data_IF_098850171953
#
_entry.id   IF_098850171953
#
_cell.length_a   1.000
_cell.length_b   1.000
_cell.length_c   1.000
_cell.angle_alpha   90.00
_cell.angle_beta   90.00
_cell.angle_gamma   90.00
#
_symmetry.space_group_name_H-M   'P 1'
#
loop_
_entity.id
_entity.type
_entity.pdbx_description
1 polymer ?
#
# COMPACT_ATOMS: atom_id res chain seq x y z
N UNK A 1 21.31 17.93 -28.47
CA UNK A 1 21.14 17.41 -29.67
C UNK A 1 21.54 15.80 -29.55
N UNK A 2 20.70 14.69 -30.06
CA UNK A 2 21.10 13.94 -30.42
C UNK A 2 21.75 12.51 -29.54
N UNK A 3 21.16 11.67 -29.09
CA UNK A 3 20.76 10.21 -29.81
C UNK A 3 22.10 9.31 -29.86
N UNK A 4 21.33 8.61 -29.34
CA UNK A 4 21.76 7.00 -29.64
C UNK A 4 23.41 6.79 -29.53
N UNK A 5 23.78 6.06 -28.98
CA UNK A 5 24.50 4.35 -29.22
C UNK A 5 23.81 3.27 -28.81
N UNK A 6 24.05 2.09 -28.91
CA UNK A 6 23.67 0.82 -29.13
C UNK A 6 22.53 0.12 -30.13
N UNK A 7 22.82 -0.02 -31.02
CA UNK A 7 22.18 -0.82 -32.04
C UNK A 7 23.49 -1.19 -32.85
N UNK A 8 24.08 -2.12 -32.77
CA UNK A 8 25.10 -3.26 -33.68
C UNK A 8 25.53 -4.25 -32.75
N UNK A 9 24.48 -5.21 -32.77
CA UNK A 9 25.34 -6.53 -32.35
C UNK A 9 24.43 -7.97 -32.92
N UNK A 10 24.38 -7.66 -34.16
CA UNK A 10 23.71 -9.23 -34.76
C UNK A 10 23.90 -9.22 -36.53
N UNK A 11 24.81 -9.74 -36.38
CA UNK A 11 25.64 -9.92 -37.80
C UNK A 11 26.48 -11.18 -37.77
N UNK A 12 26.58 -12.08 -38.14
CA UNK A 12 26.81 -13.36 -38.71
C UNK A 12 26.24 -14.61 -38.50
N UNK A 13 25.78 -15.50 -39.15
CA UNK A 13 25.76 -17.05 -39.64
C UNK A 13 24.68 -16.88 -40.56
N UNK A 14 24.59 -16.48 -41.74
CA UNK A 14 25.53 -18.02 -42.52
C UNK A 14 24.61 -18.88 -43.35
N UNK A 15 24.00 -18.57 -44.80
CA UNK A 15 23.15 -19.31 -45.34
C UNK A 15 24.03 -20.31 -46.42
N UNK A 16 23.02 -21.41 -46.23
CA UNK A 16 23.75 -22.56 -46.95
C UNK A 16 22.69 -23.99 -47.05
N UNK A 17 21.81 -24.19 -47.56
CA UNK A 17 20.93 -25.89 -47.66
C UNK A 17 20.02 -25.67 -48.25
N UNK A 18 19.36 -25.76 -49.15
CA UNK A 18 18.48 -25.78 -49.96
C UNK A 18 17.58 -27.07 -50.05
N UNK A 19 16.04 -27.22 -50.03
CA UNK A 19 15.29 -28.61 -50.46
C UNK A 19 14.99 -29.55 -49.20
N UNK A 20 14.28 -29.54 -48.84
CA UNK A 20 13.00 -30.84 -48.36
C UNK A 20 11.71 -30.58 -47.81
N UNK A 21 10.64 -30.20 -48.66
CA UNK A 21 9.33 -30.46 -48.78
C UNK A 21 8.92 -31.53 -47.88
N UNK A 22 8.81 -31.55 -46.37
CA UNK A 22 7.79 -32.78 -45.58
C UNK A 22 6.54 -31.81 -44.98
N UNK A 23 5.92 -31.98 -45.62
CA UNK A 23 4.56 -31.26 -45.07
C UNK A 23 3.93 -32.43 -44.27
N UNK A 24 4.00 -32.36 -42.91
CA UNK A 24 3.51 -33.25 -41.65
C UNK A 24 2.55 -32.48 -41.39
N UNK A 25 1.05 -32.35 -41.83
CA UNK A 25 -0.07 -31.93 -40.97
C UNK A 25 -0.75 -32.52 -39.98
N UNK A 26 0.52 -31.77 -38.74
CA UNK A 26 -0.45 -32.36 -37.40
C UNK A 26 -1.25 -31.17 -37.04
N UNK A 27 -2.67 -31.82 -36.86
CA UNK A 27 -3.84 -31.03 -36.36
C UNK A 27 -3.40 -30.29 -34.76
N UNK A 28 -2.76 -29.19 -34.84
CA UNK A 28 -2.92 -28.51 -33.62
C UNK A 28 -4.67 -27.96 -33.08
N UNK A 29 -4.97 -29.00 -32.80
CA UNK A 29 -6.06 -28.82 -32.17
C UNK A 29 -6.05 -27.74 -30.76
N UNK A 30 -5.90 -26.95 -30.86
CA UNK A 30 -6.19 -25.74 -29.46
C UNK A 30 -7.28 -25.96 -29.48
N UNK A 31 -7.63 -26.76 -28.53
CA UNK A 31 -8.64 -26.91 -27.37
C UNK A 31 -7.98 -25.92 -26.29
N UNK A 32 -8.25 -24.50 -26.68
CA UNK A 32 -8.82 -23.93 -25.69
C UNK A 32 -9.20 -24.78 -24.25
N UNK A 33 -9.03 -25.29 -23.10
CA UNK A 33 -9.68 -25.74 -22.24
C UNK A 33 -10.48 -24.42 -22.02
N UNK A 34 -11.36 -24.39 -21.87
CA UNK A 34 -12.55 -23.02 -20.99
C UNK A 34 -11.90 -23.33 -19.26
N UNK A 35 -11.56 -22.71 -19.06
CA UNK A 35 -11.41 -23.18 -17.52
C UNK A 35 -12.32 -23.22 -16.74
N UNK A 36 -12.57 -24.41 -16.39
CA UNK A 36 -13.64 -24.59 -15.23
C UNK A 36 -13.94 -23.50 -14.12
N UNK A 37 -14.58 -21.95 -14.52
CA UNK A 37 -15.36 -20.90 -13.55
C UNK A 37 -15.62 -21.51 -12.37
N UNK A 38 -15.06 -22.61 -11.49
CA UNK A 38 -15.19 -23.10 -9.97
C UNK A 38 -15.61 -22.19 -9.11
N UNK A 39 -17.19 -22.75 -8.96
CA UNK A 39 -17.84 -21.34 -7.85
C UNK A 39 -16.71 -20.89 -6.90
N UNK A 40 -16.88 -19.60 -6.61
CA UNK A 40 -16.54 -18.90 -6.30
C UNK A 40 -16.10 -19.34 -4.57
N UNK A 41 -14.53 -19.54 -4.24
CA UNK A 41 -14.61 -20.23 -2.77
C UNK A 41 -14.54 -18.97 -2.02
N UNK A 42 -15.91 -20.56 -1.25
CA UNK A 42 -15.77 -19.49 0.41
C UNK A 42 -14.97 -20.06 1.43
N UNK A 43 -14.10 -19.82 2.05
CA UNK A 43 -13.36 -19.86 2.57
C UNK A 43 -13.31 -19.79 4.46
N UNK A 44 -13.99 -20.17 4.83
CA UNK A 44 -14.04 -19.96 6.89
C UNK A 44 -12.84 -20.34 7.21
N UNK A 45 -12.16 -18.58 7.89
CA UNK A 45 -11.04 -18.72 8.76
C UNK A 45 -11.54 -19.06 9.99
N UNK A 46 -10.75 -21.01 11.05
CA UNK A 46 -11.05 -20.95 11.75
C UNK A 46 -10.06 -20.39 12.81
N UNK A 47 -10.77 -20.32 14.02
CA UNK A 47 -9.95 -19.87 15.24
C UNK A 47 -8.19 -20.46 15.43
N UNK A 48 -7.75 -21.60 14.78
CA UNK A 48 -6.33 -22.04 14.97
C UNK A 48 -5.73 -22.09 13.57
N UNK A 49 -6.70 -21.15 12.71
CA UNK A 49 -5.56 -20.35 11.39
C UNK A 49 -5.81 -18.63 12.13
N UNK A 50 -6.25 -18.08 13.30
CA UNK A 50 -6.19 -17.05 13.84
C UNK A 50 -4.77 -17.51 14.52
N UNK A 51 -3.72 -18.00 15.08
CA UNK A 51 -2.39 -18.20 15.44
C UNK A 51 -2.18 -16.77 16.71
N UNK A 52 -2.06 -16.76 17.57
CA UNK A 52 -2.68 -15.89 18.43
C UNK A 52 -1.16 -14.69 18.63
N UNK A 53 -1.38 -14.06 17.08
CA UNK A 53 -0.62 -12.82 17.34
C UNK A 53 -1.27 -11.70 18.12
N UNK A 54 -1.34 -11.75 19.68
CA UNK A 54 -1.20 -10.69 20.56
C UNK A 54 -1.67 -9.62 19.91
N UNK A 55 -1.58 -8.87 19.32
CA UNK A 55 -1.73 -7.93 18.61
C UNK A 55 -2.16 -7.03 20.34
N UNK A 56 -1.12 -6.16 20.57
CA UNK A 56 -1.37 -5.51 21.60
C UNK A 56 -2.27 -4.55 21.75
N UNK A 57 -3.46 -4.59 21.97
CA UNK A 57 -4.45 -3.56 21.81
C UNK A 57 -4.13 -2.44 22.91
N UNK A 58 -3.69 -1.10 22.12
CA UNK A 58 -3.15 -0.32 22.68
C UNK A 58 -4.19 0.33 23.25
N UNK A 59 -3.64 0.97 25.06
CA UNK A 59 -4.70 1.23 25.78
C UNK A 59 -5.10 2.21 25.37
N UNK A 60 -5.95 2.47 25.99
CA UNK A 60 -6.92 3.35 25.53
C UNK A 60 -6.10 5.27 25.74
N UNK A 61 -6.64 5.92 25.07
CA UNK A 61 -5.18 7.57 24.78
C UNK A 61 -6.12 8.13 26.33
N UNK A 62 -5.19 8.18 27.56
CA UNK A 62 -5.18 8.81 28.50
C UNK A 62 -5.65 10.25 28.35
N UNK A 63 -6.93 10.37 28.17
CA UNK A 63 -7.44 11.89 28.49
C UNK A 63 -6.82 12.77 29.22
N UNK A 64 -6.54 13.91 28.11
CA UNK A 64 -5.80 15.18 28.73
C UNK A 64 -6.13 15.56 29.54
N UNK A 65 -4.83 15.31 30.87
CA UNK A 65 -5.14 15.85 32.20
C UNK A 65 -5.50 17.45 31.88
N UNK A 66 -7.03 17.82 32.22
CA UNK A 66 -7.13 18.95 32.28
C UNK A 66 -6.66 19.53 33.57
N UNK A 67 -5.20 20.84 33.04
CA UNK A 67 -4.94 21.80 33.61
C UNK A 67 -5.97 22.84 34.15
N UNK A 68 -6.45 22.46 35.57
CA UNK A 68 -7.49 23.23 36.38
C UNK A 68 -6.64 24.14 37.59
N UNK A 69 -5.77 24.55 36.65
CA UNK A 69 -5.01 25.88 37.42
C UNK A 69 -6.13 27.20 37.53
N UNK A 70 -7.00 27.46 37.87
CA UNK A 70 -7.83 28.70 38.19
C UNK A 70 -6.65 29.57 38.76
N UNK A 71 -6.36 30.73 38.42
CA UNK A 71 -5.78 31.73 38.55
C UNK A 71 -7.07 32.74 39.18
N UNK A 72 -7.74 33.14 40.35
CA UNK A 72 -8.30 34.66 40.88
C UNK A 72 -7.44 35.54 40.72
N UNK A 73 -7.57 36.66 39.78
CA UNK A 73 -7.31 37.97 39.99
C UNK A 73 -8.14 38.71 39.52
N UNK A 74 -8.61 39.68 41.00
CA UNK A 74 -9.78 40.40 41.07
C UNK A 74 -8.85 41.53 40.89
N UNK A 75 -9.28 42.97 40.37
CA UNK A 75 -9.14 44.15 41.11
C UNK A 75 -9.36 44.93 39.33
N UNK A 76 -10.47 45.44 39.07
CA UNK A 76 -10.97 46.89 39.31
C UNK A 76 -10.04 48.00 38.46
N UNK A 77 -10.96 48.45 37.30
CA UNK A 77 -11.01 49.77 37.35
C UNK A 77 -12.06 49.95 36.43
N UNK A 78 -12.96 51.31 36.36
CA UNK A 78 -13.90 51.71 35.82
C UNK A 78 -13.37 52.69 34.64
N UNK A 79 -14.51 52.44 33.69
CA UNK A 79 -15.58 53.46 32.95
C UNK A 79 -14.89 53.96 31.85
N UNK A 80 -15.12 54.33 30.81
CA UNK A 80 -15.87 55.81 29.85
C UNK A 80 -16.62 54.85 28.94
N UNK A 81 -18.11 55.05 28.87
CA UNK A 81 -18.42 54.76 27.61
C UNK A 81 -18.69 56.23 26.81
N UNK A 82 -18.66 55.87 25.41
CA UNK A 82 -19.98 56.78 24.54
C UNK A 82 -19.93 56.43 23.39
N UNK A 83 -21.46 55.78 23.46
CA UNK A 83 -22.48 55.76 22.07
C UNK A 83 -21.91 56.70 20.53
N UNK A 84 -22.37 55.72 19.63
CA UNK A 84 -23.42 55.69 18.89
C UNK A 84 -22.94 55.20 17.43
N UNK A 85 -24.66 54.60 17.16
CA UNK A 85 -24.75 55.00 15.97
C UNK A 85 -24.65 54.21 14.82
N UNK A 86 -25.21 53.70 13.11
CA UNK A 86 -26.32 52.94 12.77
C UNK A 86 -26.16 52.63 11.60
N UNK A 87 -26.83 52.03 10.63
CA UNK A 87 -27.27 51.57 9.60
C UNK A 87 -26.44 51.64 8.44
N UNK A 88 -26.48 51.01 7.50
CA UNK A 88 -26.78 50.70 6.33
C UNK A 88 -26.61 49.15 5.56
N UNK A 89 -27.57 48.86 5.21
CA UNK A 89 -27.54 47.87 4.21
C UNK A 89 -27.06 47.65 2.72
N UNK A 90 -25.79 47.07 1.94
CA UNK A 90 -26.08 46.90 0.81
C UNK A 90 -25.73 45.23 0.55
N UNK A 91 -26.70 44.55 -0.02
CA UNK A 91 -26.27 43.42 -0.97
C UNK A 91 -25.85 43.35 -2.14
N UNK A 92 -24.79 42.83 -2.14
CA UNK A 92 -23.66 42.95 -3.69
C UNK A 92 -23.32 41.60 -3.77
N UNK A 93 -24.27 41.10 -4.93
CA UNK A 93 -23.61 39.36 -5.63
C UNK A 93 -22.26 39.53 -6.37
N UNK A 94 -21.90 39.31 -6.55
CA UNK A 94 -20.39 39.17 -7.33
C UNK A 94 -19.38 37.83 -6.85
N UNK A 95 -19.54 37.23 -8.04
CA UNK A 95 -19.04 36.01 -8.30
C UNK A 95 -17.18 36.11 -7.73
N UNK A 96 -16.50 35.35 -7.54
CA UNK A 96 -15.05 34.66 -7.56
C UNK A 96 -15.03 34.44 -6.28
N UNK A 97 -14.68 32.67 -6.11
CA UNK A 97 -14.42 31.63 -4.59
C UNK A 97 -12.89 31.73 -5.66
N UNK A 98 -12.30 32.76 -4.96
CA UNK A 98 -10.75 32.40 -4.44
C UNK A 98 -10.15 31.47 -3.58
N UNK A 99 -10.12 30.40 -4.71
CA UNK A 99 -9.63 29.09 -3.46
C UNK A 99 -8.22 29.34 -3.19
N UNK A 100 -7.45 30.22 -2.82
CA UNK A 100 -6.16 30.00 -2.46
C UNK A 100 -5.90 29.04 -1.14
N UNK A 101 -6.22 27.94 -1.15
CA UNK A 101 -5.85 26.98 -0.56
C UNK A 101 -4.22 26.65 -0.88
N UNK A 102 -3.13 27.25 -0.14
CA UNK A 102 -1.67 27.14 -0.43
C UNK A 102 -1.38 25.84 1.03
N UNK A 103 -2.03 24.71 0.60
CA UNK A 103 -0.96 23.74 1.55
C UNK A 103 0.33 23.69 1.11
N UNK A 104 0.83 24.20 2.25
CA UNK A 104 2.03 23.87 2.07
C UNK A 104 2.65 22.61 2.88
N UNK A 105 2.69 21.76 1.61
CA UNK A 105 3.95 20.63 2.10
C UNK A 105 4.94 20.82 2.94
N UNK A 106 4.87 20.63 3.86
CA UNK A 106 6.06 20.58 5.09
C UNK A 106 7.48 20.37 4.28
N UNK A 107 8.31 21.37 4.42
CA UNK A 107 9.54 21.17 3.61
C UNK A 107 10.23 20.02 4.27
N UNK A 108 10.59 19.03 3.53
CA UNK A 108 11.62 17.69 3.93
C UNK A 108 12.55 17.72 3.81
N UNK A 109 13.61 19.06 4.41
CA UNK A 109 15.21 19.12 4.28
C UNK A 109 15.24 19.97 5.53
N UNK A 110 14.27 20.29 6.43
CA UNK A 110 14.16 20.89 7.99
C UNK A 110 13.36 19.79 9.19
N UNK A 111 12.67 18.59 8.41
CA UNK A 111 12.16 17.43 9.42
C UNK A 111 13.09 16.51 9.62
N UNK A 112 14.10 16.28 8.73
CA UNK A 112 14.89 14.80 8.56
C UNK A 112 15.85 14.70 9.96
N UNK A 113 16.51 16.04 10.39
CA UNK A 113 17.77 15.87 10.72
C UNK A 113 17.00 15.92 12.69
N UNK A 114 16.50 16.78 13.21
CA UNK A 114 16.16 17.01 14.44
C UNK A 114 14.55 16.05 15.33
N UNK A 115 14.20 15.30 14.48
CA UNK A 115 13.23 14.62 15.64
C UNK A 115 13.33 13.32 15.32
N UNK A 116 14.16 13.02 16.58
CA UNK A 116 14.14 11.72 17.38
C UNK A 116 13.10 11.14 17.81
N UNK A 117 12.21 10.29 16.91
CA UNK A 117 11.19 9.31 18.02
C UNK A 117 11.99 8.73 18.55
N UNK A 118 11.88 8.04 19.86
CA UNK A 118 12.87 6.89 20.22
C UNK A 118 12.52 6.07 19.97
N UNK A 119 13.44 5.17 18.98
CA UNK A 119 13.89 4.19 18.43
C UNK A 119 13.45 3.22 19.50
N UNK A 120 12.49 2.53 19.40
CA UNK A 120 12.63 1.72 20.61
C UNK A 120 13.48 0.50 19.85
N UNK A 121 14.50 -0.16 20.45
CA UNK A 121 15.41 -1.31 19.46
C UNK A 121 14.34 -2.48 19.69
N UNK A 122 14.40 -3.26 18.66
CA UNK A 122 13.34 -4.13 18.93
C UNK A 122 14.33 -5.24 17.83
N UNK A 123 14.37 -6.58 18.78
CA UNK A 123 15.05 -7.84 18.37
C UNK A 123 14.78 -8.22 16.74
N UNK A 124 15.50 -8.12 16.19
CA UNK A 124 15.30 -8.77 14.41
C UNK A 124 14.81 -9.98 14.30
N UNK A 125 15.77 -11.29 14.94
CA UNK A 125 15.59 -12.19 14.85
C UNK A 125 14.23 -12.66 15.56
N UNK A 126 13.51 -12.16 16.79
CA UNK A 126 12.35 -12.55 17.44
C UNK A 126 11.61 -11.93 17.01
N UNK A 127 11.49 -10.48 16.62
CA UNK A 127 10.69 -10.34 15.39
C UNK A 127 10.16 -11.40 14.16
N UNK A 128 11.42 -11.61 13.31
CA UNK A 128 11.15 -12.61 12.50
C UNK A 128 9.93 -13.68 12.84
N UNK A 129 10.55 -14.67 14.17
CA UNK A 129 10.00 -15.41 14.56
C UNK A 129 8.08 -15.36 14.78
N UNK A 130 8.36 -14.29 15.45
CA UNK A 130 7.03 -13.35 15.83
C UNK A 130 5.93 -13.11 14.52
N UNK A 131 6.89 -12.83 13.50
CA UNK A 131 5.64 -12.12 12.66
C UNK A 131 5.69 -12.88 11.00
N UNK A 132 7.03 -14.32 11.37
CA UNK A 132 6.88 -15.17 10.24
C UNK A 132 5.27 -16.08 9.82
N UNK A 133 4.77 -16.11 11.23
CA UNK A 133 2.74 -16.52 11.12
C UNK A 133 2.34 -15.92 10.41
N UNK A 134 2.40 -14.94 10.46
CA UNK A 134 1.35 -13.99 8.79
C UNK A 134 1.59 -14.38 7.67
N UNK A 135 2.49 -15.10 7.49
CA UNK A 135 2.41 -15.23 6.08
C UNK A 135 3.26 -16.85 5.77
N UNK A 136 2.51 -17.47 6.94
CA UNK A 136 2.00 -18.80 6.52
C UNK A 136 1.56 -19.71 5.85
N UNK A 137 0.17 -19.13 5.38
CA UNK A 137 -0.76 -19.56 4.22
C UNK A 137 -0.96 -19.01 3.64
N UNK A 138 -1.64 -19.06 2.45
CA UNK A 138 -2.43 -18.51 1.13
C UNK A 138 -3.57 -17.33 2.49
N UNK A 139 -3.90 -17.79 3.02
CA UNK A 139 -5.25 -17.05 3.93
C UNK A 139 -4.67 -16.43 5.24
N UNK A 140 -3.59 -16.71 5.42
CA UNK A 140 -3.00 -16.07 6.75
C UNK A 140 -2.99 -14.70 7.11
N UNK A 141 -3.26 -13.96 7.92
CA UNK A 141 -3.56 -12.44 7.96
C UNK A 141 -2.52 -11.69 7.04
N UNK A 142 -1.61 -11.53 6.66
CA UNK A 142 -0.32 -11.10 5.86
C UNK A 142 -0.87 -11.43 3.94
N UNK A 143 -1.16 -12.43 4.24
CA UNK A 143 -1.25 -12.93 2.93
C UNK A 143 -2.70 -12.47 2.35
N UNK A 144 -3.67 -12.44 3.27
CA UNK A 144 -4.98 -12.03 3.16
C UNK A 144 -5.30 -10.44 2.93
N UNK A 145 -4.17 -9.39 4.13
CA UNK A 145 -4.20 -8.20 3.52
C UNK A 145 -3.89 -8.01 2.05
N UNK A 146 -2.43 -8.57 1.55
CA UNK A 146 -1.85 -8.62 0.38
C UNK A 146 -3.10 -8.95 -0.43
N UNK A 147 -4.00 -9.98 -0.56
CA UNK A 147 -5.22 -10.37 -1.69
C UNK A 147 -6.01 -9.59 -1.44
N UNK A 148 -6.26 -8.70 -0.15
CA UNK A 148 -7.29 -7.71 -0.26
C UNK A 148 -7.12 -5.95 -0.85
N UNK A 149 -5.24 -5.79 -1.13
CA UNK A 149 -5.53 -4.66 -1.20
C UNK A 149 -5.33 -4.85 -3.08
N UNK A 150 -4.53 -6.35 -3.38
CA UNK A 150 -4.76 -6.57 -4.79
C UNK A 150 -6.48 -6.56 -5.38
N UNK A 151 -7.76 -6.89 -4.63
CA UNK A 151 -8.53 -6.93 -4.95
C UNK A 151 -8.93 -8.58 -5.51
N UNK A 152 -8.15 -9.62 -4.74
CA UNK A 152 -7.99 -11.04 -5.42
C UNK A 152 -9.02 -11.65 -4.13
N UNK A 153 -8.97 -10.97 -2.85
CA UNK A 153 -9.44 -11.55 -1.98
C UNK A 153 -11.19 -9.99 -1.50
N UNK A 154 -12.15 -10.97 -1.26
CA UNK A 154 -13.43 -10.14 -0.07
C UNK A 154 -13.12 -10.90 1.29
N UNK A 155 -13.23 -9.90 2.27
CA UNK A 155 -13.35 -10.33 4.04
C UNK A 155 -14.57 -10.03 4.48
N UNK A 156 -15.05 -10.88 5.02
CA UNK A 156 -16.28 -10.37 5.59
C UNK A 156 -16.47 -10.83 6.74
N UNK A 157 -17.55 -10.44 8.05
CA UNK A 157 -17.74 -11.08 9.44
C UNK A 157 -19.23 -11.66 8.84
N UNK A 158 -19.25 -12.92 9.42
CA UNK A 158 -20.69 -13.61 9.43
C UNK A 158 -20.72 -13.99 10.41
N UNK A 159 -22.15 -13.97 11.77
CA UNK A 159 -22.05 -15.04 12.61
C UNK A 159 -20.65 -15.23 13.48
N UNK A 160 -20.12 -14.20 13.51
CA UNK A 160 -18.82 -13.93 14.57
C UNK A 160 -17.82 -14.93 13.63
N UNK A 161 -17.82 -15.28 12.43
CA UNK A 161 -16.66 -15.94 11.85
C UNK A 161 -16.50 -15.16 10.62
N UNK A 162 -14.88 -14.94 10.47
CA UNK A 162 -14.59 -14.16 9.26
C UNK A 162 -14.08 -15.47 7.97
N UNK A 163 -14.85 -14.79 7.04
CA UNK A 163 -15.02 -15.61 5.49
C UNK A 163 -14.03 -14.60 5.00
N UNK A 164 -13.29 -15.67 4.22
CA UNK A 164 -12.65 -14.95 2.64
C UNK A 164 -13.24 -15.64 1.43
N UNK A 165 -13.47 -14.65 0.27
CA UNK A 165 -14.47 -15.37 -0.85
C UNK A 165 -13.41 -14.82 -1.82
N UNK A 166 -12.62 -15.89 -2.83
CA UNK A 166 -11.93 -15.44 -3.97
C UNK A 166 -12.86 -14.99 -4.63
N UNK A 167 -12.30 -13.36 -5.57
CA UNK A 167 -13.38 -12.56 -6.40
C UNK A 167 -12.86 -13.28 -7.87
N UNK A 168 -13.20 -12.78 -8.39
CA UNK A 168 -12.34 -12.95 -10.28
C UNK A 168 -11.32 -12.69 -10.40
N UNK A 169 -10.82 -11.89 -9.84
CA UNK A 169 -9.13 -11.89 -10.10
C UNK A 169 -8.72 -12.46 -10.00
N UNK A 170 -8.72 -12.94 -8.71
CA UNK A 170 -7.75 -14.75 -7.99
C UNK A 170 -7.56 -15.27 -8.95
N UNK A 171 -8.45 -15.74 -9.94
CA UNK A 171 -8.55 -16.69 -11.47
C UNK A 171 -7.77 -16.43 -12.34
N UNK A 172 -7.62 -15.03 -12.73
CA UNK A 172 -6.66 -14.56 -13.62
C UNK A 172 -7.22 -12.89 -13.55
N UNK A 173 -5.79 -11.86 -13.61
CA UNK A 173 -6.47 -10.39 -14.34
C UNK A 173 -5.47 -9.86 -14.95
N UNK A 174 -5.54 -9.16 -15.75
CA UNK A 174 -4.35 -8.10 -16.05
C UNK A 174 -3.73 -7.18 -15.66
N UNK A 175 -2.71 -6.85 -14.85
CA UNK A 175 -2.22 -5.48 -14.58
C UNK A 175 -2.65 -4.61 -15.82
N UNK A 176 -3.46 -3.14 -15.16
CA UNK A 176 -3.26 -2.61 -16.37
C UNK A 176 -1.83 -1.28 -16.56
N UNK A 177 -1.56 -1.93 -15.76
CA UNK A 177 0.24 -1.39 -15.60
C UNK A 177 1.21 -2.09 -16.68
N UNK A 178 0.95 -3.12 -16.76
CA UNK A 178 1.89 -3.89 -17.47
C UNK A 178 1.44 -3.83 -19.60
N UNK A 179 0.01 -3.51 -19.52
CA UNK A 179 -0.23 -3.25 -20.61
C UNK A 179 0.75 -1.77 -21.04
N UNK A 180 1.53 -1.04 -20.63
CA UNK A 180 1.71 -0.14 -20.84
C UNK A 180 3.44 -0.53 -21.49
N UNK A 181 3.76 -1.73 -21.61
CA UNK A 181 5.17 -2.42 -21.74
C UNK A 181 5.13 -3.23 -23.35
N UNK A 182 3.82 -3.71 -23.35
CA UNK A 182 3.54 -4.43 -24.87
C UNK A 182 2.72 -6.11 -24.47
N UNK A 183 3.12 -6.32 -23.13
CA UNK A 183 3.42 -7.83 -22.54
C UNK A 183 2.20 -8.03 -21.95
N UNK A 184 1.02 -8.73 -22.47
CA UNK A 184 -0.32 -9.16 -21.62
C UNK A 184 0.12 -10.24 -20.24
N UNK A 185 0.31 -9.90 -19.12
CA UNK A 185 1.11 -10.70 -18.17
C UNK A 185 -0.51 -10.73 -17.09
N UNK A 186 -0.92 -12.18 -17.37
CA UNK A 186 -2.21 -12.81 -16.31
C UNK A 186 -1.64 -12.94 -14.58
N UNK A 187 -1.91 -12.25 -13.64
CA UNK A 187 -1.66 -12.68 -12.55
C UNK A 187 -2.65 -13.44 -12.05
N UNK A 188 -2.46 -14.47 -10.97
CA UNK A 188 -3.31 -15.70 -10.36
C UNK A 188 -3.02 -15.68 -8.92
N UNK A 189 -3.88 -16.47 -8.11
CA UNK A 189 -3.31 -15.81 -6.63
C UNK A 189 -3.83 -15.28 -5.62
N UNK A 190 -3.40 -14.90 -4.63
CA UNK A 190 -3.55 -14.07 -3.94
C UNK A 190 -2.73 -12.62 -4.21
N UNK A 191 -1.68 -12.49 -4.66
CA UNK A 191 -0.62 -11.56 -4.90
C UNK A 191 -0.59 -11.40 -6.39
N UNK A 192 0.30 -10.14 -6.55
CA UNK A 192 0.97 -10.40 -8.03
C UNK A 192 1.99 -11.10 -8.84
N UNK A 193 2.06 -12.38 -9.23
CA UNK A 193 2.19 -13.37 -9.70
C UNK A 193 3.18 -12.99 -10.52
N UNK A 194 2.80 -12.15 -11.78
CA UNK A 194 3.45 -11.30 -12.69
C UNK A 194 4.21 -12.58 -14.08
N UNK A 195 3.00 -13.75 -14.19
CA UNK A 195 2.94 -14.84 -14.66
C UNK A 195 3.91 -16.01 -14.32
N UNK A 196 4.37 -16.14 -13.37
CA UNK A 196 5.75 -17.03 -13.12
C UNK A 196 4.92 -18.01 -12.89
N UNK A 197 3.53 -18.51 -12.50
CA UNK A 197 2.83 -19.85 -12.46
C UNK A 197 2.27 -20.33 -13.47
N UNK A 198 2.68 -19.80 -14.99
CA UNK A 198 1.92 -20.18 -15.98
C UNK A 198 0.63 -20.39 -16.25
N UNK A 199 -0.22 -20.20 -15.10
CA UNK A 199 -1.90 -19.96 -14.99
C UNK A 199 -1.81 -21.26 -14.04
N UNK A 200 -1.46 -21.74 -13.13
CA UNK A 200 -1.27 -22.63 -12.49
C UNK A 200 -1.77 -21.58 -11.05
N UNK A 201 -2.79 -22.08 -10.58
CA UNK A 201 -3.20 -21.31 -8.79
C UNK A 201 -2.41 -22.14 -7.93
N UNK A 202 -2.25 -23.05 -7.77
CA UNK A 202 -1.18 -23.54 -6.67
C UNK A 202 -0.28 -23.42 -6.69
N UNK A 203 0.73 -23.21 -7.98
CA UNK A 203 1.55 -22.54 -8.36
C UNK A 203 1.89 -21.06 -7.51
N UNK A 204 0.70 -20.41 -8.15
CA UNK A 204 0.89 -18.67 -8.00
C UNK A 204 0.66 -18.69 -6.12
N UNK A 205 -0.26 -19.44 -5.69
CA UNK A 205 -0.50 -19.30 -4.14
C UNK A 205 1.29 -19.88 -3.53
N UNK A 206 1.98 -20.83 -4.08
CA UNK A 206 2.87 -21.52 -3.34
C UNK A 206 3.78 -20.07 -3.42
N UNK A 207 4.29 -19.56 -4.75
CA UNK A 207 5.46 -18.12 -5.54
C UNK A 207 5.06 -17.43 -5.00
N UNK A 208 3.80 -16.45 -4.15
CA UNK A 208 3.34 -15.83 -3.79
C UNK A 208 3.87 -16.01 -2.36
N UNK A 209 3.61 -17.03 -1.70
CA UNK A 209 3.95 -17.30 -0.01
C UNK A 209 5.38 -17.05 0.08
N UNK A 210 6.17 -17.83 -1.06
CA UNK A 210 7.72 -17.94 -1.04
C UNK A 210 8.03 -16.34 -1.20
N UNK A 211 7.66 -15.63 -2.00
CA UNK A 211 8.20 -14.21 -2.21
C UNK A 211 8.14 -13.69 -0.77
N UNK A 212 6.85 -13.28 -0.27
CA UNK A 212 6.28 -12.84 1.08
C UNK A 212 7.39 -12.94 1.95
N UNK A 213 7.48 -14.45 2.26
CA UNK A 213 8.27 -15.08 3.30
C UNK A 213 9.70 -14.55 2.95
N UNK A 214 10.13 -14.71 1.79
CA UNK A 214 11.56 -14.36 1.91
C UNK A 214 12.15 -12.88 1.82
N UNK A 215 10.73 -12.03 1.24
CA UNK A 215 11.38 -10.44 1.89
C UNK A 215 11.05 -9.97 2.90
N UNK A 216 10.20 -10.93 4.21
CA UNK A 216 10.63 -10.48 5.28
C UNK A 216 11.98 -10.25 6.07
N UNK A 217 13.09 -10.79 6.46
CA UNK A 217 13.93 -9.99 6.71
C UNK A 217 14.27 -8.81 6.40
N UNK A 218 14.06 -8.51 4.55
CA UNK A 218 14.16 -7.24 4.42
C UNK A 218 13.39 -6.24 4.89
N UNK A 219 12.11 -6.38 4.94
CA UNK A 219 10.94 -5.74 5.78
C UNK A 219 11.55 -4.93 6.93
N UNK A 220 12.09 -6.27 7.65
CA UNK A 220 12.28 -6.09 9.31
C UNK A 220 13.37 -4.86 9.26
N UNK A 221 14.15 -5.34 8.55
CA UNK A 221 15.82 -4.54 8.50
C UNK A 221 15.03 -2.81 8.26
N UNK A 222 14.39 -2.74 7.36
CA UNK A 222 13.56 -1.28 6.91
C UNK A 222 13.12 -0.68 7.50
N UNK A 223 11.91 -1.57 8.49
CA UNK A 223 11.57 -0.99 9.21
C UNK A 223 12.08 -0.93 10.64
N UNK A 224 13.22 -1.52 11.31
CA UNK A 224 14.33 -1.13 12.18
C UNK A 224 14.55 0.19 12.00
N UNK A 225 15.10 0.62 10.56
CA UNK A 225 16.19 1.25 10.65
C UNK A 225 15.49 2.32 10.51
N UNK A 226 13.83 2.48 10.13
CA UNK A 226 12.62 3.88 10.48
C UNK A 226 12.54 3.76 11.69
N UNK A 227 13.01 2.76 12.87
CA UNK A 227 12.40 2.87 13.74
C UNK A 227 10.73 2.48 14.09
N UNK A 228 10.57 1.28 13.63
CA UNK A 228 9.36 1.21 13.84
C UNK A 228 8.82 -0.48 14.13
N UNK A 229 8.80 -0.88 15.52
CA UNK A 229 8.60 -2.13 15.79
C UNK A 229 7.27 -2.54 15.13
N UNK A 230 7.71 -3.87 14.64
CA UNK A 230 6.46 -4.79 13.39
C UNK A 230 5.70 -5.19 14.61
N UNK A 231 5.94 -5.81 15.89
CA UNK A 231 5.24 -6.51 16.96
C UNK A 231 4.09 -5.72 17.43
N UNK A 232 4.86 -3.81 17.48
CA UNK A 232 3.36 -2.96 17.97
C UNK A 232 2.41 -2.43 16.68
N UNK A 233 3.15 -2.87 15.43
CA UNK A 233 2.60 -1.94 14.58
C UNK A 233 2.43 -2.81 13.31
N UNK A 234 2.09 -3.75 13.18
CA UNK A 234 1.52 -4.94 12.26
C UNK A 234 1.18 -4.18 11.00
N UNK A 235 0.51 -2.77 10.79
CA UNK A 235 0.01 -2.56 9.97
C UNK A 235 1.06 -1.71 8.95
N UNK A 236 1.92 -1.09 9.40
CA UNK A 236 3.44 -0.92 9.13
C UNK A 236 4.12 -2.26 8.18
N UNK A 237 4.04 -3.25 8.98
CA UNK A 237 4.59 -4.47 8.44
C UNK A 237 3.82 -5.26 6.86
N UNK A 238 2.56 -5.42 7.08
CA UNK A 238 1.55 -5.30 6.34
C UNK A 238 1.48 -4.12 4.83
N UNK A 239 1.83 -3.30 5.11
CA UNK A 239 1.84 -2.00 3.96
C UNK A 239 3.11 -2.30 3.95
N UNK A 240 4.19 -2.72 4.23
CA UNK A 240 4.99 -2.40 3.70
C UNK A 240 5.54 -3.92 2.90
N UNK A 241 4.95 -5.30 3.57
CA UNK A 241 4.97 -6.09 2.29
C UNK A 241 3.82 -5.95 1.24
N UNK A 242 2.65 -5.41 1.12
CA UNK A 242 2.04 -5.38 0.20
C UNK A 242 2.91 -4.64 -1.01
N UNK A 243 3.20 -3.58 -0.52
CA UNK A 243 3.98 -2.35 -1.39
C UNK A 243 5.31 -3.19 -2.32
N UNK A 244 5.89 -4.09 -1.54
CA UNK A 244 6.87 -4.89 -2.11
C UNK A 244 6.20 -6.07 -3.32
N UNK A 245 5.18 -6.32 -2.92
CA UNK A 245 4.22 -7.02 -3.56
C UNK A 245 3.88 -6.50 -5.08
N UNK A 246 3.73 -5.01 -4.76
CA UNK A 246 2.81 -4.10 -5.71
C UNK A 246 3.84 -3.64 -6.63
N UNK A 247 5.00 -2.98 -5.93
CA UNK A 247 6.23 -2.55 -6.49
C UNK A 247 7.57 -2.73 -6.93
N UNK A 248 8.66 -2.71 -7.36
CA UNK A 248 10.03 -2.94 -7.37
C UNK A 248 10.40 -2.41 -6.02
N UNK A 249 12.31 -3.42 -5.72
CA UNK A 249 12.31 -3.20 -4.12
C UNK A 249 12.97 -1.41 -4.01
N UNK A 250 13.51 -0.64 -5.36
CA UNK A 250 14.17 0.77 -5.20
C UNK A 250 12.54 1.41 -4.12
N UNK A 251 11.46 1.31 -4.54
CA UNK A 251 10.60 2.35 -4.33
C UNK A 251 10.17 1.63 -2.47
N UNK A 252 9.69 -0.12 -2.78
CA UNK A 252 9.17 -0.64 -2.02
C UNK A 252 9.70 -0.37 -0.28
N UNK A 253 11.33 -0.27 -0.65
CA UNK A 253 12.15 0.00 0.61
C UNK A 253 11.95 1.86 1.31
N UNK A 254 11.37 2.45 0.34
CA UNK A 254 11.49 3.63 1.33
C UNK A 254 10.28 3.96 1.83
N UNK A 255 9.29 3.20 2.21
CA UNK A 255 7.70 2.84 2.90
C UNK A 255 8.07 3.40 4.31
N UNK A 256 8.78 2.49 4.87
CA UNK A 256 8.87 2.55 6.29
C UNK A 256 9.76 4.03 6.77
N UNK A 257 10.67 4.44 5.98
CA UNK A 257 11.16 5.60 6.20
C UNK A 257 9.93 6.74 5.98
N UNK A 258 9.45 6.73 4.57
CA UNK A 258 8.37 7.63 4.43
C UNK A 258 7.14 7.77 5.67
N UNK A 259 6.89 6.53 6.16
CA UNK A 259 6.11 6.48 6.82
C UNK A 259 6.32 6.78 8.45
N UNK A 260 7.32 7.30 8.42
CA UNK A 260 8.27 7.66 9.68
C UNK A 260 8.19 9.21 9.84
N UNK A 261 8.83 9.76 8.62
CA UNK A 261 8.22 11.38 8.29
C UNK A 261 6.73 11.98 8.06
N UNK A 262 5.98 10.64 7.46
CA UNK A 262 4.34 10.83 7.75
C UNK A 262 3.73 11.22 9.22
N UNK A 263 4.37 10.40 9.96
CA UNK A 263 3.85 10.38 11.24
C UNK A 263 4.50 11.68 11.95
N UNK A 264 5.95 11.93 11.70
CA UNK A 264 6.45 12.96 12.30
C UNK A 264 5.99 14.19 12.00
N UNK A 265 5.20 14.76 10.78
CA UNK A 265 4.37 15.60 10.33
C UNK A 265 3.15 15.82 10.90
N UNK A 266 2.63 14.62 11.97
CA UNK A 266 1.15 14.43 12.60
C UNK A 266 0.31 14.15 11.52
N UNK A 267 0.64 13.05 10.46
CA UNK A 267 -0.18 12.29 9.98
C UNK A 267 -0.58 10.91 10.80
N UNK A 268 -1.40 10.41 10.53
CA UNK A 268 -1.96 9.13 11.42
C UNK A 268 -3.04 8.31 10.85
N UNK A 269 -3.03 6.84 11.36
CA UNK A 269 -3.73 6.09 10.42
C UNK A 269 -3.18 5.63 9.13
N UNK A 270 -4.60 5.31 8.60
CA UNK A 270 -4.92 5.09 6.76
C UNK A 270 -4.08 6.44 5.92
N UNK A 271 -3.91 7.72 6.62
CA UNK A 271 -3.99 8.57 5.86
C UNK A 271 -2.19 8.66 5.67
N UNK A 272 -1.73 8.60 6.66
CA UNK A 272 0.00 8.45 6.75
C UNK A 272 0.45 7.13 6.28
N UNK A 273 -0.32 6.43 6.25
CA UNK A 273 -0.15 5.44 5.03
C UNK A 273 -0.36 5.11 4.03
N UNK A 274 -1.32 6.14 3.90
CA UNK A 274 -1.60 6.14 2.36
C UNK A 274 -0.96 7.03 1.71
N UNK A 275 -0.39 8.54 2.15
CA UNK A 275 1.08 8.83 2.45
C UNK A 275 1.83 8.45 1.71
N UNK A 276 2.90 7.61 2.75
CA UNK A 276 3.96 7.71 2.81
C UNK A 276 4.37 5.99 1.74
N UNK A 277 2.85 5.34 1.45
CA UNK A 277 3.19 4.77 0.16
C UNK A 277 3.13 5.29 -1.16
N UNK A 278 2.61 6.47 -1.51
CA UNK A 278 2.43 7.90 -2.19
C UNK A 278 3.72 8.63 -2.32
N UNK A 279 4.34 8.90 -1.45
CA UNK A 279 5.65 9.57 -1.03
C UNK A 279 6.85 8.75 -1.60
N UNK A 280 7.02 7.05 -1.08
CA UNK A 280 8.00 6.06 -2.17
C UNK A 280 8.34 5.81 -3.31
N UNK A 281 7.08 6.54 -3.88
CA UNK A 281 7.94 7.04 -5.20
C UNK A 281 9.04 8.48 -5.76
N UNK A 282 8.65 8.89 -4.83
CA UNK A 282 9.21 10.30 -5.50
C UNK A 282 10.82 9.90 -5.14
N UNK A 283 11.84 9.51 -6.05
CA UNK A 283 13.06 9.35 -5.97
C UNK A 283 13.93 10.45 -6.60
N UNK A 284 15.15 10.68 -5.98
CA UNK A 284 16.35 11.57 -6.41
C UNK A 284 17.08 10.64 -7.72
N UNK A 285 17.94 10.67 -7.53
CA UNK A 285 18.78 10.56 -9.27
C UNK A 285 20.13 9.40 -8.54
N UNK A 286 20.04 9.18 -7.00
CA UNK A 286 20.51 8.33 -6.36
C UNK A 286 19.46 7.48 -5.40
N UNK A 287 18.41 7.46 -5.98
CA UNK A 287 17.18 6.51 -5.45
C UNK A 287 16.98 6.70 -4.18
N UNK A 288 17.44 7.61 -3.80
CA UNK A 288 17.13 8.19 -2.03
C UNK A 288 15.76 8.54 -2.21
N UNK A 289 14.87 8.74 -1.11
CA UNK A 289 13.41 9.64 -0.70
C UNK A 289 13.77 11.14 -1.12
N UNK A 290 12.84 11.75 -1.85
CA UNK A 290 13.17 12.96 -2.08
C UNK A 290 11.70 13.82 -2.77
N UNK A 291 10.96 14.39 -2.05
CA UNK A 291 9.78 15.00 -2.19
C UNK A 291 9.75 16.39 -2.84
N UNK A 292 10.56 17.02 -2.56
CA UNK A 292 11.07 18.46 -3.26
C UNK A 292 11.91 18.02 -4.66
N UNK A 293 12.78 17.54 -5.10
CA UNK A 293 12.88 17.49 -5.99
C UNK A 293 13.10 15.72 -6.86
N UNK A 294 12.39 15.52 -6.45
CA UNK A 294 12.51 13.85 -6.62
C UNK A 294 11.05 13.32 -8.19
N UNK A 295 11.37 12.78 -8.63
CA UNK A 295 10.31 12.26 -9.39
C UNK A 295 9.43 11.14 -9.30
N UNK A 296 8.45 11.41 -9.41
CA UNK A 296 7.62 10.03 -9.36
C UNK A 296 7.75 8.85 -10.87
N UNK A 297 8.25 7.62 -9.74
CA UNK A 297 8.69 6.50 -10.61
C UNK A 297 7.97 5.46 -10.45
N UNK A 298 6.56 5.74 -10.14
CA UNK A 298 5.50 5.06 -10.43
C UNK A 298 4.55 5.32 -11.95
N UNK A 299 5.40 4.18 -12.88
CA UNK A 299 5.02 4.68 -14.41
C UNK A 299 3.89 3.76 -14.60
N UNK A 300 3.34 2.82 -13.91
CA UNK A 300 2.95 1.65 -14.33
C UNK A 300 1.02 2.72 -14.16
N UNK A 301 1.24 3.22 -12.27
CA UNK A 301 -0.13 3.72 -11.74
C UNK A 301 -0.54 5.02 -13.00
N UNK A 302 1.06 6.41 -13.00
CA UNK A 302 0.72 6.93 -14.31
C UNK A 302 -0.11 6.88 -15.52
N UNK A 303 0.24 5.86 -16.32
CA UNK A 303 -0.52 5.51 -17.34
C UNK A 303 -1.25 5.27 -16.97
N UNK A 304 -2.32 4.41 -15.64
CA UNK A 304 -3.25 4.35 -15.91
C UNK A 304 -3.91 5.33 -16.07
N UNK A 305 -3.71 6.67 -15.56
CA UNK A 305 -4.61 7.57 -15.37
C UNK A 305 -4.38 8.45 -16.03
N UNK A 306 -3.37 8.67 -17.16
CA UNK A 306 -3.05 9.40 -18.55
C UNK A 306 -4.42 8.49 -19.32
N UNK A 307 -4.39 7.10 -19.33
CA UNK A 307 -5.32 6.32 -20.25
C UNK A 307 -6.46 6.66 -20.05
N UNK A 308 -6.93 7.07 -18.81
CA UNK A 308 -8.61 7.65 -18.32
C UNK A 308 -8.56 8.84 -18.78
N UNK A 309 -8.16 9.46 -19.14
CA UNK A 309 -7.53 10.86 -19.04
C UNK A 309 -8.29 11.46 -18.49
N UNK A 310 -7.66 11.40 -16.87
CA UNK A 310 -7.97 11.99 -15.29
C UNK A 310 -7.28 13.19 -15.70
N UNK A 311 -8.23 14.33 -15.24
CA UNK A 311 -7.63 16.08 -14.95
C UNK A 311 -7.10 15.84 -13.05
N UNK A 312 -5.61 14.90 -12.99
CA UNK A 312 -5.71 15.16 -11.95
C UNK A 312 -3.99 14.80 -11.87
N UNK A 313 -3.28 15.26 -10.97
CA UNK A 313 -1.69 15.43 -10.69
C UNK A 313 -1.15 13.65 -10.56
N UNK A 314 -0.02 13.40 -10.97
CA UNK A 314 0.54 12.30 -10.55
C UNK A 314 0.71 12.08 -9.04
N UNK A 315 0.48 12.59 -8.45
CA UNK A 315 0.41 12.65 -7.09
C UNK A 315 -0.63 11.94 -6.81
N UNK A 316 -2.11 13.16 -7.03
CA UNK A 316 -3.09 12.55 -7.09
C UNK A 316 -3.83 11.02 -7.43
N UNK A 317 -3.32 10.64 -8.95
CA UNK A 317 -3.38 9.60 -9.54
C UNK A 317 -2.18 8.36 -8.21
N UNK A 318 -1.56 8.42 -8.23
CA UNK A 318 -0.92 7.35 -7.16
C UNK A 318 -1.29 7.24 -6.36
N UNK A 319 -1.45 8.16 -5.71
CA UNK A 319 -1.90 8.58 -4.18
C UNK A 319 -3.57 7.96 -4.00
N UNK A 320 -4.72 7.61 -5.00
CA UNK A 320 -5.56 6.97 -4.91
C UNK A 320 -5.72 5.50 -5.27
N UNK A 321 -5.05 5.23 -5.80
CA UNK A 321 -4.65 3.84 -5.66
C UNK A 321 -3.78 3.08 -4.30
N UNK A 322 -2.78 4.33 -3.66
CA UNK A 322 -2.15 3.83 -2.78
C UNK A 322 -3.05 3.75 -1.61
N UNK A 323 -4.26 4.53 -1.44
CA UNK A 323 -4.99 5.12 -0.15
C UNK A 323 -5.89 4.04 -0.65
N UNK A 324 -6.54 3.26 -1.71
CA UNK A 324 -7.35 2.29 -2.01
C UNK A 324 -6.57 0.82 -1.05
N UNK A 325 -5.57 0.74 -1.49
CA UNK A 325 -4.82 -0.53 -0.72
C UNK A 325 -4.37 -0.25 0.57
N UNK A 326 -4.02 1.08 1.17
CA UNK A 326 -4.14 1.17 2.43
C UNK A 326 -5.40 0.80 3.37
N UNK A 327 -6.35 1.14 2.60
CA UNK A 327 -7.83 0.70 3.64
C UNK A 327 -7.92 -0.47 3.38
N UNK A 328 -7.93 -0.83 2.09
CA UNK A 328 -7.91 -2.62 2.04
C UNK A 328 -7.40 -3.52 3.10
N UNK A 329 -5.75 -3.13 3.52
CA UNK A 329 -5.30 -3.45 4.39
C UNK A 329 -5.72 -3.44 6.04
N UNK A 330 -5.89 -2.23 6.07
CA UNK A 330 -6.59 -1.85 7.52
C UNK A 330 -8.21 -2.18 8.02
N UNK A 331 -8.93 -2.94 7.03
CA UNK A 331 -10.43 -3.19 6.70
C UNK A 331 -9.71 -4.43 7.32
N UNK A 332 -8.88 -5.09 6.93
CA UNK A 332 -8.79 -6.47 7.14
C UNK A 332 -8.31 -6.12 8.46
N UNK A 333 -7.29 -6.04 8.86
CA UNK A 333 -6.83 -6.05 10.29
C UNK A 333 -8.13 -5.69 11.12
N UNK A 334 -9.19 -4.14 11.28
CA UNK A 334 -9.92 -4.52 11.80
C UNK A 334 -10.72 -5.21 12.16
N UNK A 335 -11.35 -6.32 11.11
CA UNK A 335 -12.09 -7.36 11.18
C UNK A 335 -11.46 -8.69 11.80
N UNK A 336 -10.29 -8.97 11.99
CA UNK A 336 -9.10 -9.58 12.58
C UNK A 336 -9.21 -9.53 14.13
N UNK A 337 -9.19 -7.94 14.10
CA UNK A 337 -9.20 -7.34 15.85
C UNK A 337 -10.54 -7.89 16.46
N UNK A 338 -11.15 -7.62 15.39
CA UNK A 338 -12.78 -7.85 16.25
C UNK A 338 -13.22 -9.41 16.32
N UNK A 339 -12.96 -10.04 15.41
CA UNK A 339 -13.17 -11.44 15.66
C UNK A 339 -12.56 -11.79 17.41
N UNK A 340 -11.33 -11.67 17.09
CA UNK A 340 -10.11 -12.20 18.68
C UNK A 340 -10.43 -11.39 19.73
N UNK A 341 -11.39 -9.89 19.90
CA UNK A 341 -12.32 -9.93 20.81
C UNK A 341 -13.68 -10.41 21.14
N UNK A 342 -13.98 -11.14 20.09
CA UNK A 342 -15.41 -12.12 20.45
C UNK A 342 -14.77 -12.92 21.21
N UNK A 343 -13.84 -13.69 20.90
CA UNK A 343 -13.55 -15.03 21.09
C UNK A 343 -13.20 -14.59 23.16
N UNK A 344 -12.51 -13.56 23.20
CA UNK A 344 -12.17 -13.22 24.46
C UNK A 344 -13.35 -12.79 25.54
N UNK A 345 -14.38 -12.29 25.07
CA UNK A 345 -15.71 -12.84 25.58
C UNK A 345 -16.59 -13.76 25.60
N UNK A 346 -16.60 -14.59 25.01
CA UNK A 346 -17.02 -16.26 24.65
C UNK A 346 -16.73 -16.66 26.00
#
# INVERSE_FOLDING_TARGET
>A
MSNWFWLSKVGLFGLLGTAGAVILLFPFSSKLNKGNSDPQQVIAITPENLEPFQIPVPPPPSLPQTNQKRQDKKSENEIKATNQKSLKSKIDVSSKANLKGKQTIPSSNKLASDAKFPVRPFNLRKSLTNVSPLFATPVSLGMLAIGVAEGNYRVYIKQGILYVEQTANYFGHTDPGNLSWGEVVTNYGPCSDQGRSGGDIAIAEKLCLQRAVSALPTHLVDLHTAGIDPNLDVEALLNTADLYNQASPIHSRRLPQALAIARQGGLSGVEAVAWARTASFYLNSNRELDLEQGENKASGLIGICARENLSITEWQCVHRDQLRRAKAISDVLKKYIQIAQLEERA
#
